data_IF_592955742763
#
_entry.id   IF_592955742763
#
_cell.length_a   1.000
_cell.length_b   1.000
_cell.length_c   1.000
_cell.angle_alpha   90.00
_cell.angle_beta   90.00
_cell.angle_gamma   90.00
#
_symmetry.space_group_name_H-M   'P 1'
#
loop_
_entity.id
_entity.type
_entity.pdbx_description
1 polymer ?
#
# COMPACT_ATOMS: atom_id res chain seq x y z
N UNK A 1 7.45 10.87 -9.89
CA UNK A 1 6.08 11.15 -10.02
C UNK A 1 5.30 11.23 -8.49
N UNK A 2 3.95 12.61 -9.21
CA UNK A 2 3.43 13.09 -7.71
C UNK A 2 2.86 11.55 -6.97
N UNK A 3 3.06 11.25 -5.71
CA UNK A 3 2.11 10.12 -4.91
C UNK A 3 0.30 10.50 -5.19
N UNK A 4 0.21 11.54 -5.26
CA UNK A 4 -1.14 11.36 -5.41
C UNK A 4 -2.08 11.12 -6.69
N UNK A 5 -1.06 11.71 -8.07
CA UNK A 5 -1.63 10.74 -9.29
C UNK A 5 -1.60 9.49 -8.84
N UNK A 6 -0.53 8.88 -8.47
CA UNK A 6 -0.57 7.31 -8.53
C UNK A 6 -2.08 6.41 -7.48
N UNK A 7 -2.14 7.63 -6.43
CA UNK A 7 -3.11 6.80 -5.48
C UNK A 7 -4.29 7.02 -6.03
N UNK A 8 -4.84 8.32 -6.84
CA UNK A 8 -5.92 8.00 -7.27
C UNK A 8 -6.43 7.15 -8.56
N UNK A 9 -5.20 6.58 -9.51
CA UNK A 9 -5.24 5.89 -9.80
C UNK A 9 -5.31 4.61 -9.62
N UNK A 10 -5.01 4.30 -8.42
CA UNK A 10 -5.08 2.73 -7.81
C UNK A 10 -6.22 2.67 -7.28
N UNK A 11 -6.44 3.77 -6.52
CA UNK A 11 -7.94 3.87 -5.74
C UNK A 11 -9.14 3.65 -6.61
N UNK A 12 -9.08 4.26 -7.81
CA UNK A 12 -10.23 4.13 -9.13
C UNK A 12 -9.85 2.82 -9.77
N UNK A 13 -9.07 2.19 -9.59
CA UNK A 13 -9.25 0.55 -9.86
C UNK A 13 -9.75 -0.21 -9.04
N UNK A 14 -9.16 -0.08 -8.27
CA UNK A 14 -9.93 -0.97 -7.00
C UNK A 14 -11.45 -0.53 -6.97
N UNK A 15 -11.83 0.58 -6.77
CA UNK A 15 -13.44 0.69 -6.66
C UNK A 15 -13.81 -0.05 -7.99
N UNK A 16 -13.92 0.33 -9.07
CA UNK A 16 -13.93 -0.34 -10.51
C UNK A 16 -13.66 -2.23 -10.18
N UNK A 17 -12.88 -2.87 -9.67
CA UNK A 17 -12.75 -3.88 -9.48
C UNK A 17 -13.92 -4.63 -8.11
N UNK A 18 -14.07 -3.67 -7.47
CA UNK A 18 -15.28 -4.18 -5.81
C UNK A 18 -16.49 -3.60 -7.28
N UNK A 19 -16.59 -2.50 -7.85
CA UNK A 19 -18.16 -2.70 -8.59
C UNK A 19 -18.10 -4.08 -9.44
N UNK A 20 -17.42 -4.44 -9.64
CA UNK A 20 -17.31 -5.83 -10.89
C UNK A 20 -17.65 -7.10 -9.77
N UNK A 21 -17.76 -6.71 -8.32
CA UNK A 21 -17.78 -8.34 -7.48
C UNK A 21 -16.74 -8.35 -6.87
N UNK A 22 -15.33 -8.47 -7.40
CA UNK A 22 -14.28 -8.50 -6.78
C UNK A 22 -14.14 -7.97 -5.03
N UNK A 23 -12.89 -8.45 -3.95
CA UNK A 23 -12.96 -7.90 -3.12
C UNK A 23 -11.16 -7.58 -2.77
N UNK A 24 -11.31 -6.73 -3.05
CA UNK A 24 -9.63 -5.80 -2.72
C UNK A 24 -9.62 -5.82 -1.02
N UNK A 25 -8.89 -6.72 -0.53
CA UNK A 25 -8.19 -6.32 1.01
C UNK A 25 -6.63 -5.98 1.14
N UNK A 26 -5.95 -5.62 0.06
CA UNK A 26 -4.40 -5.44 0.52
C UNK A 26 -4.23 -5.13 -1.00
N UNK A 27 -2.87 -4.23 -0.92
CA UNK A 27 -2.17 -3.61 -2.40
C UNK A 27 -0.82 -4.43 -1.64
N UNK A 28 0.32 -4.90 -2.86
CA UNK A 28 0.81 -5.39 -2.47
C UNK A 28 2.27 -4.50 -3.98
N UNK A 29 3.53 -4.34 -3.11
CA UNK A 29 4.19 -3.27 -3.96
C UNK A 29 5.94 -3.20 -3.71
N UNK A 30 6.62 -2.74 -4.57
CA UNK A 30 7.82 -2.80 -4.24
C UNK A 30 8.39 -1.77 -3.60
N UNK A 31 9.47 -1.49 -3.08
CA UNK A 31 10.18 -0.25 -2.58
C UNK A 31 10.65 0.71 -3.48
N UNK A 32 9.82 0.81 -4.77
CA UNK A 32 10.53 2.22 -5.48
C UNK A 32 10.24 3.54 -4.74
N UNK A 33 10.50 4.49 -5.54
CA UNK A 33 10.02 5.62 -4.70
C UNK A 33 8.85 6.32 -5.17
N UNK A 34 8.40 5.68 -6.26
CA UNK A 34 6.38 6.08 -6.71
C UNK A 34 5.70 5.34 -5.36
N UNK A 35 6.12 3.52 -5.09
CA UNK A 35 5.31 3.27 -4.37
C UNK A 35 5.84 3.79 -2.73
N UNK A 36 6.39 4.08 -2.09
CA UNK A 36 6.81 4.81 -1.18
C UNK A 36 5.71 6.09 -1.32
N UNK A 37 5.96 6.96 -2.33
CA UNK A 37 4.85 8.51 -2.52
C UNK A 37 3.39 8.05 -1.96
N UNK A 38 3.37 7.07 -2.62
CA UNK A 38 1.54 6.41 -2.12
C UNK A 38 1.43 5.89 -0.89
N UNK A 39 2.63 5.09 -0.35
CA UNK A 39 2.64 4.64 1.04
C UNK A 39 1.96 6.12 2.41
N UNK A 40 3.22 6.87 1.44
CA UNK A 40 2.92 8.10 2.69
C UNK A 40 2.25 9.53 2.43
N UNK A 41 1.17 8.73 1.18
CA UNK A 41 0.17 9.21 1.02
C UNK A 41 -1.86 8.55 2.06
N UNK A 42 -0.98 7.51 1.67
CA UNK A 42 -2.00 6.48 2.62
C UNK A 42 -1.31 6.23 4.14
N UNK A 43 -0.65 7.32 4.64
CA UNK A 43 -0.26 7.30 5.98
C UNK A 43 0.81 5.94 6.74
N UNK A 44 0.66 5.16 5.66
CA UNK A 44 1.84 3.92 5.73
C UNK A 44 2.86 4.35 6.35
N UNK A 45 3.88 3.89 7.57
CA UNK A 45 4.65 4.18 7.99
C UNK A 45 5.24 2.81 8.83
N UNK A 46 6.70 2.71 8.64
CA UNK A 46 7.34 1.85 9.88
C UNK A 46 8.53 2.62 10.20
N UNK A 47 8.75 2.54 11.68
CA UNK A 47 9.41 3.30 12.45
C UNK A 47 10.43 2.44 13.01
N UNK A 48 11.52 3.08 13.72
CA UNK A 48 12.06 2.51 14.16
C UNK A 48 11.95 2.19 15.67
N UNK A 49 10.98 3.12 16.33
CA UNK A 49 10.14 2.73 17.20
C UNK A 49 8.86 3.37 17.10
N UNK A 50 8.13 2.58 17.91
CA UNK A 50 6.77 2.63 18.01
C UNK A 50 5.62 1.63 16.39
N UNK A 51 4.63 1.71 17.17
CA UNK A 51 3.49 0.96 16.21
C UNK A 51 3.68 1.03 14.61
N UNK A 52 3.70 0.19 13.51
CA UNK A 52 3.54 0.23 12.70
C UNK A 52 2.39 0.31 11.46
N UNK A 53 1.89 2.06 10.61
CA UNK A 53 0.98 1.64 10.36
C UNK A 53 0.87 1.16 9.05
N UNK A 54 -0.03 -0.06 9.00
CA UNK A 54 0.07 -1.59 7.83
C UNK A 54 -1.08 -0.94 7.02
N UNK A 55 -2.07 -0.11 7.49
CA UNK A 55 -2.90 -0.33 6.58
C UNK A 55 -3.77 1.57 6.50
N UNK A 56 -4.65 1.81 5.66
CA UNK A 56 -5.28 2.68 5.80
C UNK A 56 -7.09 2.20 5.96
N UNK A 57 -7.59 3.55 5.80
CA UNK A 57 -9.24 3.53 5.76
C UNK A 57 -9.50 2.81 3.76
N UNK A 58 -10.39 1.82 3.39
CA UNK A 58 -10.18 1.23 2.16
C UNK A 58 -10.98 2.55 1.13
N UNK A 59 -10.92 2.11 -0.14
CA UNK A 59 -11.64 3.39 -0.79
C UNK A 59 -13.02 3.17 -0.75
N UNK A 60 -13.49 1.89 -1.04
CA UNK A 60 -14.88 1.52 -0.88
C UNK A 60 -15.25 1.17 0.03
N UNK A 61 -15.04 1.67 1.70
CA UNK A 61 -15.11 1.49 2.39
C UNK A 61 -16.59 1.90 2.60
N UNK A 62 -17.52 2.42 2.36
CA UNK A 62 -18.63 3.81 2.93
C UNK A 62 -18.55 3.91 3.94
N UNK A 63 -19.85 3.45 4.61
CA UNK A 63 -19.93 3.82 6.23
C UNK A 63 -19.77 2.44 6.88
N UNK A 64 -18.90 1.50 6.59
CA UNK A 64 -17.87 0.75 6.88
C UNK A 64 -16.73 0.42 7.40
N UNK A 65 -15.78 0.12 8.63
CA UNK A 65 -14.69 0.19 8.62
C UNK A 65 -13.67 -0.58 8.27
N UNK A 66 -14.01 -0.85 6.85
CA UNK A 66 -13.20 -1.77 6.10
C UNK A 66 -11.60 -0.71 5.95
N UNK A 67 -10.79 -2.07 6.02
CA UNK A 67 -8.93 -1.57 6.08
C UNK A 67 -8.73 -1.91 4.23
N UNK A 68 -7.95 -0.88 3.92
CA UNK A 68 -6.78 -1.36 2.96
C UNK A 68 -5.65 -1.97 3.36
N UNK A 69 -4.65 -3.26 3.35
CA UNK A 69 -3.58 -3.48 4.27
C UNK A 69 -2.42 -3.03 2.80
N UNK A 70 -1.49 -2.62 3.30
CA UNK A 70 -0.25 -2.52 2.48
C UNK A 70 0.80 -3.57 2.74
N UNK A 71 1.59 -4.07 1.75
CA UNK A 71 2.40 -5.20 1.96
C UNK A 71 3.36 -4.59 1.28
N UNK A 72 4.55 -5.13 1.37
CA UNK A 72 5.92 -5.32 0.84
C UNK A 72 6.02 -6.53 -0.12
N UNK A 73 6.36 -6.56 -1.39
CA UNK A 73 7.23 -7.73 -1.87
C UNK A 73 8.13 -8.14 -1.10
N UNK A 74 7.89 -9.22 -1.16
CA UNK A 74 8.91 -10.27 0.29
C UNK A 74 9.78 -10.67 -0.75
N UNK A 75 9.88 -10.70 -1.93
CA UNK A 75 11.41 -11.24 -2.57
C UNK A 75 12.45 -9.78 -2.82
N UNK A 76 11.48 -8.57 -3.23
CA UNK A 76 12.38 -7.57 -2.91
C UNK A 76 13.16 -7.33 -1.34
N UNK A 77 12.62 -7.81 -0.59
CA UNK A 77 12.65 -7.44 0.93
C UNK A 77 13.96 -8.60 1.37
N UNK A 78 13.83 -9.78 1.01
CA UNK A 78 15.24 -10.63 0.82
C UNK A 78 16.16 -10.16 0.10
N UNK A 79 16.21 -9.54 -1.24
CA UNK A 79 17.19 -9.76 -1.80
C UNK A 79 18.08 -7.93 -0.77
N UNK A 80 17.24 -6.93 -0.76
CA UNK A 80 17.64 -6.64 -0.17
C UNK A 80 18.46 -6.61 1.47
N UNK A 81 17.89 -7.28 1.95
CA UNK A 81 18.72 -8.22 3.07
C UNK A 81 19.86 -8.83 2.89
N UNK A 82 20.05 -9.59 2.20
CA UNK A 82 21.09 -10.13 1.69
C UNK A 82 22.50 -9.37 0.83
N UNK A 83 21.89 -8.12 0.74
CA UNK A 83 22.85 -6.95 -0.34
C UNK A 83 23.59 -6.45 1.38
N UNK A 84 23.14 -5.93 2.14
CA UNK A 84 23.38 -5.38 3.34
C UNK A 84 24.09 -6.52 4.66
N UNK A 85 23.88 -7.85 3.96
CA UNK A 85 24.88 -8.79 4.88
C UNK A 85 26.14 -9.24 4.41
N UNK A 86 26.20 -8.62 3.04
CA UNK A 86 27.72 -8.90 2.24
C UNK A 86 28.22 -7.96 1.95
#
# INVERSE_FOLDING_TARGET
>A
MDGGILKDLIFSVMEKCEAAGCLVDAAISDMGQSNKALWKRCRISAKRSGEPVVSCRHPSAADTDRKLFFLVDTSHVLKNIRGHLV
#
